data_IF_025773937885
#
_entry.id   IF_025773937885
#
_cell.length_a   1.000
_cell.length_b   1.000
_cell.length_c   1.000
_cell.angle_alpha   90.00
_cell.angle_beta   90.00
_cell.angle_gamma   90.00
#
_symmetry.space_group_name_H-M   'P 1'
#
loop_
_entity.id
_entity.type
_entity.pdbx_description
1 polymer ?
#
# COMPACT_ATOMS: atom_id res chain seq x y z
N UNK A 1 26.56 -6.54 10.46
CA UNK A 1 25.24 -6.88 9.40
C UNK A 1 24.63 -5.17 9.80
N UNK A 2 24.09 -5.01 8.83
CA UNK A 2 23.37 -3.60 8.65
C UNK A 2 22.07 -4.02 9.53
N UNK A 3 21.87 -2.99 10.59
CA UNK A 3 20.50 -2.90 11.14
C UNK A 3 19.62 -1.77 10.73
N UNK A 4 18.60 -1.78 10.12
CA UNK A 4 18.03 -0.32 10.13
C UNK A 4 16.83 -0.38 10.58
N UNK A 5 16.78 0.82 11.10
CA UNK A 5 15.16 0.75 11.80
C UNK A 5 14.27 0.59 11.20
N UNK A 6 13.03 0.66 11.76
CA UNK A 6 11.66 0.88 10.71
C UNK A 6 11.48 1.84 10.12
N UNK A 7 11.76 3.26 11.05
CA UNK A 7 11.64 4.71 10.14
C UNK A 7 12.62 4.65 9.23
N UNK A 8 13.45 4.28 9.27
CA UNK A 8 14.92 4.15 8.14
C UNK A 8 14.40 3.33 6.97
N UNK A 9 13.76 2.15 7.40
CA UNK A 9 13.05 1.08 6.44
C UNK A 9 12.10 1.83 5.06
N UNK A 10 11.26 2.45 5.88
CA UNK A 10 9.59 3.12 5.36
C UNK A 10 10.44 4.15 4.62
N UNK A 11 11.52 5.13 4.93
CA UNK A 11 12.30 6.27 4.68
C UNK A 11 12.80 5.43 3.24
N UNK A 12 13.84 4.69 3.19
CA UNK A 12 14.72 4.25 1.94
C UNK A 12 13.33 3.32 0.94
N UNK A 13 12.48 2.58 1.57
CA UNK A 13 11.42 1.95 0.63
C UNK A 13 10.71 3.61 -0.15
N UNK A 14 10.25 4.54 0.21
CA UNK A 14 9.80 5.83 -0.07
C UNK A 14 10.63 6.86 -1.31
N UNK A 15 11.70 6.86 -1.04
CA UNK A 15 12.51 7.53 -1.56
C UNK A 15 13.09 6.93 -3.09
N UNK A 16 12.33 6.14 -3.73
CA UNK A 16 12.91 5.68 -5.07
C UNK A 16 14.11 5.99 -5.67
N UNK A 17 14.91 5.10 -5.24
CA UNK A 17 16.24 5.00 -5.05
C UNK A 17 16.86 4.32 -6.40
N UNK A 18 17.65 4.63 -7.39
CA UNK A 18 18.05 3.75 -8.82
C UNK A 18 18.13 2.58 -8.70
N UNK A 19 18.35 1.94 -7.54
CA UNK A 19 18.52 0.73 -7.15
C UNK A 19 17.05 1.06 -5.81
N UNK A 20 16.17 0.32 -6.24
CA UNK A 20 15.04 0.20 -5.27
C UNK A 20 15.55 -0.72 -3.63
N UNK A 21 14.85 0.20 -2.60
CA UNK A 21 15.04 -0.65 -1.62
C UNK A 21 14.19 -1.98 -1.20
N UNK A 22 14.50 -2.93 -1.37
CA UNK A 22 13.44 -4.37 -1.72
C UNK A 22 14.17 -5.63 -1.25
N UNK A 23 13.53 -6.43 -0.59
CA UNK A 23 14.01 -7.66 -0.15
C UNK A 23 14.89 -8.23 -1.24
N UNK A 24 15.59 -8.46 -0.70
CA UNK A 24 16.63 -10.08 -1.86
C UNK A 24 15.71 -10.84 -2.32
N UNK A 25 15.40 -11.59 -3.64
CA UNK A 25 14.46 -12.83 -3.62
C UNK A 25 15.55 -13.60 -4.42
N UNK A 26 16.07 -14.95 -3.93
CA UNK A 26 16.87 -16.15 -4.25
C UNK A 26 16.21 -16.47 -5.53
N UNK A 27 16.93 -16.71 -6.85
CA UNK A 27 15.74 -17.47 -7.97
C UNK A 27 15.32 -18.90 -7.36
N UNK A 28 16.23 -19.70 -6.02
CA UNK A 28 15.51 -20.77 -6.07
C UNK A 28 14.68 -21.22 -4.96
N UNK A 29 14.18 -20.01 -4.45
CA UNK A 29 13.19 -19.98 -3.01
C UNK A 29 11.97 -20.47 -3.05
N UNK A 30 11.40 -20.15 -4.67
CA UNK A 30 9.74 -20.23 -5.15
C UNK A 30 9.75 -20.05 -6.33
N UNK A 31 8.37 -20.59 -7.08
CA UNK A 31 8.23 -20.56 -8.26
C UNK A 31 8.47 -19.26 -8.41
N UNK A 32 9.17 -19.12 -10.34
CA UNK A 32 9.39 -17.82 -11.13
C UNK A 32 8.09 -16.92 -11.61
N UNK A 33 6.54 -17.73 -11.11
CA UNK A 33 5.53 -16.83 -11.40
C UNK A 33 4.94 -16.14 -10.03
N UNK A 34 5.38 -16.84 -8.63
CA UNK A 34 5.45 -15.95 -7.53
C UNK A 34 6.35 -15.03 -7.17
N UNK A 35 7.68 -15.07 -7.88
CA UNK A 35 8.69 -14.11 -7.54
C UNK A 35 8.26 -12.94 -8.73
N UNK A 36 7.89 -13.04 -10.04
CA UNK A 36 6.92 -12.20 -11.34
C UNK A 36 6.05 -11.26 -10.35
N UNK A 37 5.12 -11.96 -9.72
CA UNK A 37 4.08 -11.51 -8.76
C UNK A 37 4.38 -10.11 -8.08
N UNK A 38 5.41 -10.85 -6.97
CA UNK A 38 6.14 -9.91 -5.79
C UNK A 38 6.79 -8.73 -6.32
N UNK A 39 7.61 -8.99 -7.44
CA UNK A 39 8.04 -8.08 -8.26
C UNK A 39 6.87 -6.74 -8.87
N UNK A 40 6.18 -7.15 -9.10
CA UNK A 40 5.42 -6.41 -9.64
C UNK A 40 4.44 -5.74 -8.24
N UNK A 41 4.30 -6.04 -7.31
CA UNK A 41 3.79 -5.79 -6.00
C UNK A 41 4.83 -4.69 -5.65
N UNK A 42 5.76 -4.53 -5.97
CA UNK A 42 7.02 -3.56 -5.51
C UNK A 42 7.31 -2.20 -6.52
N UNK A 43 6.34 -2.55 -7.61
CA UNK A 43 6.66 -1.43 -8.54
C UNK A 43 6.70 -0.09 -8.58
N UNK A 44 7.40 0.92 -8.40
CA UNK A 44 8.00 2.17 -7.41
C UNK A 44 6.50 3.05 -8.11
N UNK A 45 6.29 2.69 -9.54
CA UNK A 45 4.68 3.51 -9.86
C UNK A 45 3.33 3.17 -8.90
N UNK A 46 2.83 3.50 -7.79
CA UNK A 46 1.63 3.07 -7.35
C UNK A 46 0.70 2.56 -8.47
N UNK A 47 0.70 3.10 -9.01
CA UNK A 47 -0.61 3.09 -10.08
C UNK A 47 -0.52 1.58 -11.24
N UNK A 48 0.37 1.21 -11.31
CA UNK A 48 1.12 0.25 -11.95
C UNK A 48 1.11 -0.73 -11.23
N UNK A 49 0.96 -0.71 -9.73
CA UNK A 49 0.77 -2.13 -8.94
C UNK A 49 -0.46 -2.75 -9.10
N UNK A 50 -0.69 -4.22 -9.07
CA UNK A 50 -2.31 -4.61 -8.67
C UNK A 50 -2.93 -4.21 -7.03
N UNK A 51 -4.19 -4.02 -7.68
CA UNK A 51 -4.99 -3.89 -6.84
C UNK A 51 -5.17 -5.40 -6.84
N UNK A 52 -6.10 -5.72 -5.02
CA UNK A 52 -6.27 -6.24 -4.41
C UNK A 52 -7.29 -7.84 -5.10
N UNK A 53 -7.94 -7.40 -5.76
CA UNK A 53 -8.56 -8.04 -6.80
C UNK A 53 -7.48 -8.90 -7.72
N UNK A 54 -7.04 -8.08 -8.95
CA UNK A 54 -5.96 -8.45 -9.67
C UNK A 54 -5.42 -9.53 -8.70
N UNK A 55 -4.71 -9.07 -7.08
CA UNK A 55 -3.43 -9.76 -6.69
C UNK A 55 -4.45 -11.17 -6.44
N UNK A 56 -5.38 -11.24 -6.12
CA UNK A 56 -6.46 -12.37 -5.61
C UNK A 56 -6.85 -13.61 -7.22
N UNK A 57 -6.84 -12.95 -8.10
CA UNK A 57 -6.74 -13.63 -9.16
C UNK A 57 -5.56 -13.95 -9.79
N UNK A 58 -4.48 -13.59 -9.54
CA UNK A 58 -3.40 -14.03 -9.96
C UNK A 58 -2.79 -15.64 -9.04
N UNK A 59 -2.94 -15.27 -7.66
CA UNK A 59 -3.01 -16.01 -6.37
C UNK A 59 -3.62 -17.39 -6.72
N UNK A 60 -5.05 -17.10 -7.10
CA UNK A 60 -5.59 -18.05 -7.34
C UNK A 60 -5.44 -18.81 -8.62
N UNK A 61 -4.74 -18.66 -9.71
CA UNK A 61 -4.30 -19.19 -10.45
C UNK A 61 -3.01 -19.91 -9.97
N UNK A 62 -2.30 -19.50 -9.59
CA UNK A 62 -0.79 -19.88 -8.80
C UNK A 62 -1.18 -21.12 -7.95
N UNK A 63 -2.16 -21.18 -6.86
CA UNK A 63 -2.77 -21.96 -6.30
C UNK A 63 -3.50 -23.28 -6.39
N UNK A 64 -3.98 -23.39 -7.98
CA UNK A 64 -4.63 -24.16 -8.54
C UNK A 64 -5.01 -25.28 -8.20
N UNK A 65 -3.46 -26.14 -7.61
CA UNK A 65 -3.44 -27.69 -7.28
C UNK A 65 -3.47 -27.48 -5.43
N UNK A 66 -3.71 -26.34 -4.96
CA UNK A 66 -3.54 -26.05 -3.44
C UNK A 66 -4.23 -26.34 -2.60
N UNK A 67 -4.86 -27.34 -1.92
CA UNK A 67 -6.21 -26.67 -0.86
C UNK A 67 -6.21 -26.14 0.07
N UNK A 68 -5.17 -25.42 0.12
CA UNK A 68 -4.95 -24.27 1.00
C UNK A 68 -5.60 -22.80 1.08
N UNK A 69 -5.99 -23.10 -0.09
CA UNK A 69 -6.85 -21.17 -1.07
C UNK A 69 -7.70 -20.64 0.54
N UNK A 70 -7.94 -21.34 1.11
CA UNK A 70 -9.02 -20.52 2.41
C UNK A 70 -8.32 -20.02 3.47
N UNK A 71 -6.75 -20.68 4.01
CA UNK A 71 -5.99 -19.63 4.77
C UNK A 71 -5.78 -18.06 3.57
N UNK A 72 -5.22 -18.60 2.90
CA UNK A 72 -5.40 -17.34 1.72
C UNK A 72 -5.66 -16.22 1.23
N UNK A 73 -6.93 -16.83 1.18
CA UNK A 73 -8.43 -16.17 0.79
C UNK A 73 -9.01 -15.10 2.19
N UNK A 74 -8.58 -15.60 3.35
CA UNK A 74 -8.99 -15.70 4.39
C UNK A 74 -8.11 -14.00 4.43
N UNK A 75 -6.38 -14.30 4.95
CA UNK A 75 -5.97 -12.80 4.65
C UNK A 75 -5.96 -12.37 3.84
N UNK A 76 -6.31 -12.24 2.41
CA UNK A 76 -6.69 -11.12 1.54
C UNK A 76 -7.17 -10.41 2.03
N UNK A 77 -8.94 -11.23 2.04
CA UNK A 77 -10.18 -10.31 2.60
C UNK A 77 -9.47 -9.44 3.87
N UNK A 78 -8.62 -9.76 4.98
CA UNK A 78 -8.59 -8.64 6.20
C UNK A 78 -7.39 -7.77 5.69
N UNK A 79 -6.25 -8.36 4.60
CA UNK A 79 -5.94 -6.97 4.58
C UNK A 79 -6.88 -5.61 3.60
N UNK A 80 -7.60 -6.24 2.36
CA UNK A 80 -8.29 -5.38 1.30
C UNK A 80 -9.20 -4.65 2.73
N UNK A 81 -10.18 -5.62 3.96
CA UNK A 81 -10.70 -4.39 4.80
C UNK A 81 -9.83 -3.61 5.37
N UNK A 82 -8.57 -3.94 6.18
CA UNK A 82 -8.08 -3.23 6.45
C UNK A 82 -7.34 -1.68 5.57
N UNK A 83 -7.23 -1.80 4.38
CA UNK A 83 -6.98 -0.98 3.47
C UNK A 83 -7.99 0.09 3.44
N UNK A 84 -9.31 -0.10 3.26
CA UNK A 84 -10.32 0.07 2.85
C UNK A 84 -10.81 1.05 4.38
N UNK A 85 -10.75 0.18 5.19
CA UNK A 85 -11.10 1.17 6.71
C UNK A 85 -10.16 2.66 6.71
N UNK A 86 -8.78 2.39 6.53
CA UNK A 86 -7.63 3.51 6.36
C UNK A 86 -7.72 4.25 5.53
N UNK A 87 -8.62 4.16 4.16
CA UNK A 87 -9.43 4.92 3.13
C UNK A 87 -10.10 5.77 3.61
N UNK A 88 -11.18 5.22 4.04
CA UNK A 88 -12.15 5.77 4.81
C UNK A 88 -12.04 6.97 6.43
N UNK A 89 -11.00 6.72 6.76
CA UNK A 89 -10.71 7.41 7.92
C UNK A 89 -9.59 8.43 7.03
N UNK A 90 -8.71 8.14 6.24
CA UNK A 90 -8.16 9.28 5.92
C UNK A 90 -9.17 10.56 5.48
N UNK A 91 -10.56 9.85 4.50
CA UNK A 91 -11.31 10.51 3.76
C UNK A 91 -12.06 11.93 4.83
N UNK A 92 -12.14 11.29 6.35
CA UNK A 92 -13.34 11.52 7.41
C UNK A 92 -11.91 12.20 7.35
N UNK A 93 -11.00 12.29 7.91
CA UNK A 93 -10.04 13.54 8.42
C UNK A 93 -9.94 14.85 7.17
N UNK A 94 -9.88 14.30 6.34
CA UNK A 94 -9.62 15.33 5.58
C UNK A 94 -10.62 16.35 5.27
N UNK A 95 -11.66 15.87 5.46
CA UNK A 95 -13.47 16.37 5.67
C UNK A 95 -13.29 17.79 6.31
N UNK A 96 -12.83 16.70 7.60
CA UNK A 96 -12.83 17.93 8.89
C UNK A 96 -11.27 18.73 8.79
N UNK A 97 -10.26 19.08 8.56
CA UNK A 97 -9.37 19.64 7.67
C UNK A 97 -9.74 20.16 7.03
N UNK A 98 -10.75 20.27 5.95
CA UNK A 98 -11.04 21.13 4.88
C UNK A 98 -12.13 22.04 5.35
N UNK A 99 -13.25 21.53 6.26
CA UNK A 99 -14.41 22.45 7.44
C UNK A 99 -13.39 23.69 8.74
N UNK A 100 -13.23 23.40 8.87
CA UNK A 100 -11.52 23.80 9.48
C UNK A 100 -11.32 25.21 8.97
N UNK A 101 -10.69 24.54 7.53
CA UNK A 101 -9.73 25.50 7.36
C UNK A 101 -10.71 26.23 6.88
N UNK A 102 -12.29 26.28 6.16
CA UNK A 102 -12.39 27.33 5.48
C UNK A 102 -13.02 27.98 6.74
N UNK A 103 -13.52 27.61 7.91
CA UNK A 103 -13.80 28.78 8.95
C UNK A 103 -12.76 29.31 9.40
N UNK A 104 -11.20 29.26 9.39
CA UNK A 104 -10.53 29.97 9.34
C UNK A 104 -10.50 31.07 8.40
N UNK A 105 -10.63 30.32 7.45
CA UNK A 105 -10.86 31.69 6.22
C UNK A 105 -11.56 32.67 6.37
N UNK A 106 -12.90 32.34 6.62
CA UNK A 106 -13.90 32.96 6.70
C UNK A 106 -13.78 34.02 7.81
N UNK A 107 -13.00 33.54 9.46
CA UNK A 107 -12.94 34.38 10.04
C UNK A 107 -11.79 35.00 9.58
N UNK A 108 -10.47 34.98 8.80
CA UNK A 108 -9.46 35.83 8.70
C UNK A 108 -10.39 36.77 7.41
N UNK A 109 -11.42 36.77 6.51
CA UNK A 109 -11.83 37.57 5.87
C UNK A 109 -12.69 38.52 6.59
N UNK A 110 -13.13 38.30 7.52
CA UNK A 110 -14.09 39.08 8.72
C UNK A 110 -13.13 40.21 8.98
N UNK A 111 -11.41 39.79 9.96
CA UNK A 111 -10.46 40.57 10.12
C UNK A 111 -10.23 41.69 9.29
N UNK A 112 -10.03 41.43 8.42
CA UNK A 112 -9.72 42.31 6.94
C UNK A 112 -10.16 43.38 6.67
N UNK A 113 -9.48 45.17 6.80
CA UNK A 113 -10.12 46.05 6.43
C UNK A 113 -10.83 46.19 5.11
N UNK A 114 -12.03 46.71 5.16
CA UNK A 114 -12.35 47.47 3.54
C UNK A 114 -11.45 48.36 2.94
#
# INVERSE_FOLDING_TARGET
MIFFSIPEIVDNVKNSQKNPFRPHLEKDSCDEEVIHMIKKCWTEDPTERPDFQALKSIIRRLNKDNDSGNILDNLLSRMEQYANNLEALVEERTADYLEEKRKAEDLLYQLLPK
#
